data_IF_007633649721
#
_entry.id   IF_007633649721
#
_cell.length_a   1.000
_cell.length_b   1.000
_cell.length_c   1.000
_cell.angle_alpha   90.00
_cell.angle_beta   90.00
_cell.angle_gamma   90.00
#
_symmetry.space_group_name_H-M   'P 1'
#
loop_
_entity.id
_entity.type
_entity.pdbx_description
1 polymer ?
#
# COMPACT_ATOMS: atom_id res chain seq x y z
N UNK A 1 -11.02 18.18 -10.21
CA UNK A 1 -11.66 17.06 -11.00
C UNK A 1 -10.16 16.54 -11.14
N UNK A 2 -9.51 15.80 -10.87
CA UNK A 2 -8.09 15.60 -11.43
C UNK A 2 -8.11 14.84 -12.34
N UNK A 3 -6.94 15.68 -13.14
CA UNK A 3 -6.48 14.47 -14.56
C UNK A 3 -5.43 14.18 -14.19
N UNK A 4 -5.22 13.00 -13.84
CA UNK A 4 -3.71 12.11 -13.82
C UNK A 4 -3.29 12.73 -15.10
N UNK A 5 -2.33 12.64 -15.45
CA UNK A 5 -1.59 13.03 -16.44
C UNK A 5 -1.63 11.44 -17.35
N UNK A 6 -2.12 11.58 -18.51
CA UNK A 6 -2.08 10.46 -19.23
C UNK A 6 -0.66 9.76 -19.90
N UNK A 7 0.17 9.10 -18.69
CA UNK A 7 1.23 8.70 -19.26
C UNK A 7 0.66 6.94 -19.72
N UNK A 8 0.78 6.76 -20.65
CA UNK A 8 0.34 5.03 -21.59
C UNK A 8 0.63 3.85 -20.85
N UNK A 9 1.66 4.35 -19.15
CA UNK A 9 1.59 3.22 -18.74
C UNK A 9 1.17 2.88 -17.25
N UNK A 10 1.01 1.98 -17.42
CA UNK A 10 0.16 1.09 -16.51
C UNK A 10 1.10 1.30 -15.30
N UNK A 11 0.11 2.07 -14.00
CA UNK A 11 0.24 1.58 -12.79
C UNK A 11 -0.21 0.53 -11.60
N UNK A 12 0.33 -0.20 -10.90
CA UNK A 12 -0.14 -1.28 -9.97
C UNK A 12 0.18 -0.55 -8.53
N UNK A 13 -1.14 -0.80 -8.47
CA UNK A 13 -0.98 -0.82 -6.48
C UNK A 13 -0.04 -1.27 -5.45
N UNK A 14 1.17 -0.92 -5.37
CA UNK A 14 2.12 -1.53 -4.59
C UNK A 14 2.75 -0.65 -3.31
N UNK A 15 2.34 -1.23 -2.19
CA UNK A 15 2.62 -0.75 -0.88
C UNK A 15 3.82 -1.29 0.09
N UNK A 16 4.83 -0.51 -0.20
CA UNK A 16 6.26 -1.33 0.74
C UNK A 16 6.61 0.17 0.91
N UNK A 17 7.44 -0.38 2.48
CA UNK A 17 8.32 1.10 3.24
C UNK A 17 9.90 1.11 1.50
N UNK A 18 10.05 2.22 1.69
CA UNK A 18 11.07 2.77 0.95
C UNK A 18 12.16 3.35 2.08
N UNK A 19 13.03 2.90 1.50
CA UNK A 19 14.22 3.64 2.00
C UNK A 19 14.56 4.78 0.98
N UNK A 20 14.45 6.06 1.41
CA UNK A 20 14.36 7.40 0.68
C UNK A 20 15.65 7.99 0.96
N UNK A 21 16.58 8.76 0.11
CA UNK A 21 17.54 9.68 0.25
C UNK A 21 17.37 10.64 -0.26
N UNK A 22 16.85 12.12 0.19
CA UNK A 22 16.46 13.46 -0.51
C UNK A 22 17.26 14.36 0.59
N UNK A 23 18.49 15.19 -0.54
CA UNK A 23 19.50 15.60 0.46
C UNK A 23 20.30 15.10 0.78
N UNK A 24 21.24 14.20 0.68
CA UNK A 24 21.81 13.75 1.30
C UNK A 24 21.10 13.07 3.39
N UNK A 25 19.92 13.33 3.06
CA UNK A 25 19.46 12.74 4.38
C UNK A 25 18.85 11.29 3.72
N UNK A 26 18.95 10.28 4.76
CA UNK A 26 18.12 9.30 4.55
C UNK A 26 17.22 9.04 5.39
N UNK A 27 15.72 8.79 5.10
CA UNK A 27 14.26 8.83 5.55
C UNK A 27 13.58 7.61 5.13
N UNK A 28 12.45 6.99 5.83
CA UNK A 28 11.88 6.25 5.39
C UNK A 28 10.32 6.44 5.01
N UNK A 29 9.83 6.30 3.74
CA UNK A 29 8.99 7.11 3.04
C UNK A 29 7.62 5.61 2.80
N UNK A 30 6.70 5.33 2.57
CA UNK A 30 5.26 4.51 2.23
C UNK A 30 5.59 4.38 0.49
N UNK A 31 5.98 3.60 -0.04
CA UNK A 31 5.32 3.82 -1.21
C UNK A 31 4.13 3.29 -2.18
N UNK A 32 3.32 3.37 -2.52
CA UNK A 32 1.62 3.61 -2.96
C UNK A 32 1.74 2.41 -4.05
N UNK A 33 1.85 3.53 -5.13
CA UNK A 33 1.70 2.58 -6.01
C UNK A 33 2.95 2.72 -7.21
N UNK A 34 3.22 2.03 -8.04
CA UNK A 34 4.62 2.29 -9.13
C UNK A 34 4.21 1.53 -10.62
N UNK A 35 4.70 1.86 -11.79
CA UNK A 35 4.69 1.41 -12.49
C UNK A 35 6.10 1.47 -13.31
N UNK A 36 6.62 1.31 -14.85
CA UNK A 36 7.80 0.98 -15.19
C UNK A 36 8.33 1.94 -15.43
N UNK A 37 7.93 3.94 -15.06
CA UNK A 37 8.56 5.11 -15.42
C UNK A 37 8.59 5.90 -13.96
N UNK A 38 7.54 5.06 -12.84
CA UNK A 38 7.92 5.93 -11.52
C UNK A 38 7.19 5.26 -10.39
N UNK A 39 7.20 5.77 -9.20
CA UNK A 39 6.28 5.17 -8.61
C UNK A 39 5.52 6.30 -7.82
N UNK A 40 4.36 6.51 -6.58
CA UNK A 40 4.37 7.38 -5.78
C UNK A 40 4.60 6.89 -4.62
N UNK A 41 5.17 8.00 -4.05
CA UNK A 41 5.56 7.67 -2.24
C UNK A 41 4.85 8.79 -1.65
N UNK A 42 4.31 8.42 -0.23
CA UNK A 42 4.13 9.10 0.93
C UNK A 42 5.38 9.69 1.74
N UNK A 43 5.72 10.69 1.56
CA UNK A 43 6.59 11.17 2.49
C UNK A 43 7.12 12.32 3.44
N UNK A 44 6.99 12.84 4.40
CA UNK A 44 6.79 13.66 4.93
C UNK A 44 8.38 14.01 5.81
N UNK A 45 8.91 15.37 5.79
CA UNK A 45 8.34 16.53 4.52
C UNK A 45 8.20 16.07 3.26
N UNK A 46 7.39 16.55 2.58
CA UNK A 46 7.60 16.34 0.87
C UNK A 46 8.81 17.27 0.61
N UNK A 47 9.09 16.40 -0.61
CA UNK A 47 10.54 17.14 -1.08
C UNK A 47 9.83 18.08 -2.60
N UNK A 48 10.27 18.94 -2.62
CA UNK A 48 10.10 20.19 -4.08
C UNK A 48 9.67 19.43 -5.56
N UNK A 49 9.12 19.69 -5.99
CA UNK A 49 9.47 19.60 -7.25
C UNK A 49 10.61 20.24 -8.21
N UNK A 50 11.10 18.38 -9.08
CA UNK A 50 12.40 19.23 -9.19
C UNK A 50 13.39 18.32 -8.42
N UNK A 51 12.96 17.99 -7.19
CA UNK A 51 14.41 17.08 -6.21
C UNK A 51 14.62 16.45 -6.86
N UNK A 52 16.50 15.78 -7.01
CA UNK A 52 16.74 14.60 -7.21
C UNK A 52 16.14 13.65 -6.17
N UNK A 53 15.60 12.15 -5.63
CA UNK A 53 15.60 11.34 -5.02
C UNK A 53 16.48 10.19 -5.32
N UNK A 54 17.14 9.15 -4.67
CA UNK A 54 17.82 7.81 -4.69
C UNK A 54 16.83 7.47 -3.99
N UNK A 55 16.27 5.84 -4.12
CA UNK A 55 15.36 5.15 -3.46
C UNK A 55 15.98 3.49 -3.63
N UNK A 56 15.34 2.83 -2.42
CA UNK A 56 15.74 1.41 -2.29
C UNK A 56 14.61 1.04 -1.65
N UNK A 57 13.76 0.03 -2.09
CA UNK A 57 12.62 -0.90 -2.45
C UNK A 57 13.09 -1.96 -2.70
N UNK A 58 11.48 -3.30 -2.12
CA UNK A 58 11.80 -4.57 -1.92
C UNK A 58 10.81 -4.63 -3.58
N UNK A 59 10.71 -5.38 -4.69
CA UNK A 59 9.81 -6.09 -5.62
C UNK A 59 9.58 -7.31 -4.86
N UNK A 60 8.31 -7.85 -4.95
CA UNK A 60 7.50 -8.92 -4.95
C UNK A 60 7.67 -10.24 -5.57
N UNK A 61 8.76 -9.68 -6.64
CA UNK A 61 9.72 -10.86 -7.24
C UNK A 61 10.36 -11.85 -6.28
N UNK A 62 10.77 -11.35 -4.91
CA UNK A 62 11.84 -11.87 -4.39
C UNK A 62 13.11 -11.69 -4.39
N UNK A 63 13.64 -11.35 -5.66
CA UNK A 63 14.84 -10.51 -5.74
C UNK A 63 15.78 -10.05 -4.49
N UNK A 64 16.38 -9.23 -4.94
CA UNK A 64 17.47 -8.02 -4.29
C UNK A 64 16.69 -6.81 -3.95
N UNK A 65 16.67 -5.97 -3.22
CA UNK A 65 16.01 -4.74 -3.23
C UNK A 65 16.57 -3.89 -4.46
N UNK A 66 15.65 -3.48 -4.99
CA UNK A 66 15.69 -2.16 -6.29
C UNK A 66 16.52 -1.28 -5.73
N UNK A 67 17.42 -0.52 -6.15
CA UNK A 67 17.94 0.93 -5.94
C UNK A 67 17.89 1.47 -7.41
N UNK A 68 17.05 2.63 -7.16
CA UNK A 68 16.72 3.47 -8.31
C UNK A 68 16.47 5.22 -8.24
N UNK A 69 17.83 5.94 -8.92
CA UNK A 69 17.17 7.24 -8.90
C UNK A 69 16.11 8.25 -9.69
N UNK A 70 15.55 8.80 -9.07
CA UNK A 70 14.22 9.46 -9.39
C UNK A 70 14.24 10.58 -9.16
N UNK A 71 13.19 11.61 -9.64
CA UNK A 71 12.99 12.64 -9.92
C UNK A 71 11.58 13.57 -9.18
N UNK A 72 11.11 13.94 -8.44
CA UNK A 72 9.74 14.68 -8.30
C UNK A 72 9.25 15.50 -9.51
N UNK A 73 8.17 14.70 -9.69
CA UNK A 73 7.56 15.34 -10.71
C UNK A 73 5.91 16.39 -10.28
N UNK A 74 5.71 16.09 -9.24
CA UNK A 74 4.44 16.59 -9.25
C UNK A 74 4.30 16.26 -7.44
N UNK A 75 3.31 16.76 -6.56
CA UNK A 75 3.14 17.08 -5.14
C UNK A 75 1.75 17.11 -4.62
N UNK A 76 1.25 16.15 -3.96
CA UNK A 76 0.02 15.99 -3.62
C UNK A 76 -0.16 16.83 -2.18
N UNK A 77 -0.61 18.02 -2.07
CA UNK A 77 -0.70 18.67 -1.05
C UNK A 77 -2.03 18.15 -0.49
N UNK A 78 -3.25 17.47 -1.03
CA UNK A 78 -4.07 17.50 -0.75
C UNK A 78 -4.49 17.81 1.03
N UNK A 79 -5.69 18.82 1.47
CA UNK A 79 -5.45 18.43 2.81
C UNK A 79 -6.42 16.84 3.29
N UNK A 80 -5.59 17.00 4.57
CA UNK A 80 -5.77 15.84 5.15
C UNK A 80 -7.18 15.18 5.25
N UNK A 81 -8.02 16.48 4.98
CA UNK A 81 -9.76 16.25 4.83
C UNK A 81 -10.12 15.32 3.63
N UNK A 82 -9.57 15.50 2.29
CA UNK A 82 -9.44 15.30 1.24
C UNK A 82 -9.89 13.68 1.13
N UNK A 83 -11.34 13.33 0.55
CA UNK A 83 -11.06 11.65 0.07
C UNK A 83 -10.18 11.42 -1.34
N UNK A 84 -9.20 12.06 -1.06
CA UNK A 84 -8.85 11.44 -2.45
C UNK A 84 -8.13 9.96 -2.42
N UNK A 85 -7.63 9.18 -3.36
CA UNK A 85 -7.26 8.43 -3.60
C UNK A 85 -6.30 7.87 -3.21
N UNK A 86 -5.12 8.54 -2.81
CA UNK A 86 -4.03 8.77 -2.12
C UNK A 86 -3.75 9.36 -1.09
N UNK A 87 -2.47 9.28 -0.19
CA UNK A 87 -2.46 10.28 0.97
C UNK A 87 -1.69 11.41 0.51
N UNK A 88 -1.06 12.57 0.97
CA UNK A 88 -0.58 12.88 0.87
C UNK A 88 1.01 12.87 0.45
N UNK A 89 1.55 13.29 -0.40
CA UNK A 89 3.01 12.56 -0.73
C UNK A 89 3.38 13.09 -2.43
N UNK A 90 4.08 12.81 -2.96
CA UNK A 90 4.89 12.91 -4.20
C UNK A 90 5.15 12.03 -5.09
N UNK A 91 5.09 12.18 -6.55
CA UNK A 91 4.67 11.32 -7.77
C UNK A 91 6.54 11.47 -8.34
N UNK A 92 6.84 10.49 -8.11
CA UNK A 92 8.59 10.55 -8.79
C UNK A 92 8.62 9.82 -9.94
N UNK A 93 9.45 10.20 -11.06
CA UNK A 93 9.77 9.26 -12.21
C UNK A 93 11.39 9.00 -11.82
N UNK A 94 11.57 7.87 -12.89
CA UNK A 94 13.02 7.15 -12.55
C UNK A 94 13.69 8.24 -13.66
N UNK A 95 15.15 8.29 -13.04
CA UNK A 95 15.70 9.19 -13.89
C UNK A 95 16.92 7.91 -14.30
N UNK A 96 17.24 7.30 -14.20
CA UNK A 96 18.22 5.73 -14.03
C UNK A 96 17.74 4.65 -13.57
N UNK A 97 17.87 3.87 -14.52
CA UNK A 97 17.63 2.09 -13.79
C UNK A 97 18.02 1.45 -14.57
N UNK A 98 18.87 0.65 -13.94
CA UNK A 98 19.63 -0.16 -14.75
C UNK A 98 18.72 -1.16 -15.57
N UNK A 99 19.53 -1.81 -16.60
CA UNK A 99 18.41 -2.79 -17.62
C UNK A 99 17.73 -3.98 -17.09
N UNK A 100 18.76 -4.62 -15.87
CA UNK A 100 17.63 -5.42 -15.27
C UNK A 100 16.76 -5.20 -14.38
N UNK A 101 16.91 -3.98 -13.75
CA UNK A 101 15.91 -3.41 -12.88
C UNK A 101 14.47 -3.27 -13.57
N UNK A 102 14.82 -2.69 -15.23
CA UNK A 102 13.72 -2.60 -15.98
C UNK A 102 13.05 -3.85 -16.15
N UNK A 103 13.69 -4.23 -16.11
CA UNK A 103 13.44 -6.41 -16.92
C UNK A 103 12.51 -6.60 -15.57
N UNK A 104 12.93 -6.98 -14.10
CA UNK A 104 12.08 -6.70 -13.32
C UNK A 104 11.33 -5.98 -12.88
N UNK A 105 10.81 -5.08 -13.08
CA UNK A 105 9.91 -4.12 -12.90
C UNK A 105 8.83 -4.50 -14.06
N UNK A 106 9.28 -4.10 -15.21
CA UNK A 106 8.51 -5.09 -16.38
C UNK A 106 7.76 -6.14 -15.97
N UNK A 107 8.13 -7.14 -15.68
CA UNK A 107 7.54 -8.37 -15.16
C UNK A 107 6.52 -8.36 -14.33
N UNK A 108 7.18 -7.77 -13.00
CA UNK A 108 6.01 -7.54 -11.88
C UNK A 108 5.01 -6.81 -12.57
N UNK A 109 5.02 -5.43 -13.35
CA UNK A 109 3.78 -5.04 -13.90
C UNK A 109 3.03 -5.68 -14.52
N UNK A 110 3.47 -6.23 -16.03
CA UNK A 110 2.66 -7.25 -16.55
C UNK A 110 2.24 -8.29 -15.88
N UNK A 111 2.98 -8.87 -15.04
CA UNK A 111 1.97 -10.23 -14.37
C UNK A 111 1.32 -9.48 -13.65
N UNK A 112 0.45 -8.11 -13.03
CA UNK A 112 0.19 -7.69 -11.78
C UNK A 112 -1.47 -7.41 -13.26
N UNK A 113 -1.35 -7.11 -14.50
CA UNK A 113 -2.07 -6.58 -15.80
C UNK A 113 -2.21 -7.75 -16.57
N UNK A 114 -1.83 -8.79 -16.51
CA UNK A 114 -1.98 -10.00 -17.40
C UNK A 114 -3.43 -10.40 -16.70
N UNK A 115 -4.06 -11.12 -17.85
CA UNK A 115 -5.80 -11.44 -17.59
C UNK A 115 -5.94 -12.49 -16.31
N UNK A 116 -6.80 -12.55 -15.84
CA UNK A 116 -7.53 -13.49 -14.64
C UNK A 116 -6.86 -14.46 -14.44
N UNK A 117 -5.63 -14.53 -13.61
CA UNK A 117 -5.63 -16.16 -13.18
C UNK A 117 -6.74 -16.69 -12.57
N UNK A 118 -7.22 -17.97 -12.65
CA UNK A 118 -8.07 -18.63 -12.43
C UNK A 118 -7.92 -18.61 -10.85
N UNK A 119 -8.78 -18.23 -10.00
CA UNK A 119 -8.84 -17.95 -8.81
C UNK A 119 -8.64 -19.35 -8.12
N UNK A 120 -8.35 -19.20 -7.34
CA UNK A 120 -8.11 -20.68 -6.35
C UNK A 120 -9.53 -21.02 -5.56
N UNK A 121 -9.84 -22.15 -5.78
CA UNK A 121 -10.88 -22.66 -5.66
C UNK A 121 -11.38 -22.21 -3.96
N UNK A 122 -12.39 -22.10 -3.66
CA UNK A 122 -12.96 -21.46 -2.70
C UNK A 122 -13.04 -22.05 -1.51
N UNK A 123 -12.37 -23.14 -1.56
CA UNK A 123 -12.12 -24.64 -0.48
C UNK A 123 -10.60 -24.27 0.38
N UNK A 124 -9.76 -23.47 -0.62
CA UNK A 124 -8.12 -23.54 -0.07
C UNK A 124 -8.40 -22.43 0.70
N UNK A 125 -7.36 -23.35 2.21
CA UNK A 125 -7.22 -22.85 3.54
C UNK A 125 -6.36 -21.34 3.55
N UNK A 126 -5.36 -21.14 1.89
CA UNK A 126 -4.50 -19.77 1.61
C UNK A 126 -5.55 -19.18 1.61
N UNK A 127 -7.10 -18.83 1.20
CA UNK A 127 -7.34 -17.77 0.52
C UNK A 127 -7.91 -17.10 1.46
N UNK A 128 -8.17 -17.60 3.26
CA UNK A 128 -8.37 -16.61 4.26
C UNK A 128 -6.99 -16.20 5.01
N UNK A 129 -6.11 -16.35 4.15
CA UNK A 129 -4.82 -15.49 4.81
C UNK A 129 -3.73 -14.45 3.70
N UNK A 130 -4.96 -14.70 2.50
CA UNK A 130 -4.50 -13.28 1.17
C UNK A 130 -4.71 -12.03 1.84
N UNK A 131 -3.91 -11.35 1.49
CA UNK A 131 -3.65 -10.00 1.87
C UNK A 131 -3.44 -9.35 0.49
N UNK A 132 -4.19 -7.93 0.09
CA UNK A 132 -3.67 -7.53 -0.96
C UNK A 132 -3.16 -6.07 -0.52
N UNK A 133 -2.40 -5.71 -1.53
CA UNK A 133 -1.53 -4.10 -1.16
C UNK A 133 -3.41 -3.37 -1.35
N UNK A 134 -3.52 -2.38 -0.39
CA UNK A 134 -4.32 -1.58 -0.23
C UNK A 134 -4.44 -0.06 0.05
N UNK A 135 -4.46 1.25 -0.66
CA UNK A 135 -3.47 1.81 -0.17
C UNK A 135 -4.97 3.16 -0.31
N UNK A 136 -5.67 3.34 0.74
CA UNK A 136 -6.85 4.51 1.63
C UNK A 136 -6.19 5.79 2.28
N UNK A 137 -6.65 6.78 2.30
CA UNK A 137 -7.07 7.26 3.97
C UNK A 137 -7.69 6.84 4.57
N UNK A 138 -7.36 6.55 5.71
CA UNK A 138 -8.69 6.11 6.95
C UNK A 138 -8.56 7.21 7.92
N UNK A 139 -9.62 6.77 8.66
CA UNK A 139 -9.92 7.55 10.10
C UNK A 139 -10.18 6.31 11.37
N UNK A 140 -9.06 6.38 12.09
CA UNK A 140 -8.98 5.17 13.49
C UNK A 140 -9.91 5.85 14.54
N UNK A 141 -10.95 5.88 15.28
CA UNK A 141 -11.79 6.12 16.28
C UNK A 141 -11.80 5.51 17.47
N UNK A 142 -11.04 5.85 18.41
CA UNK A 142 -10.47 5.11 19.62
C UNK A 142 -10.60 5.40 20.92
N UNK A 143 -10.51 5.44 22.23
CA UNK A 143 -10.53 6.13 23.45
C UNK A 143 -10.21 7.12 23.21
N UNK A 144 -8.91 7.38 22.63
CA UNK A 144 -8.24 8.65 22.54
C UNK A 144 -8.80 9.65 21.56
N UNK A 145 -9.82 9.50 21.11
CA UNK A 145 -10.58 9.81 19.43
C UNK A 145 -9.98 9.46 18.38
N UNK A 146 -10.72 10.17 17.15
CA UNK A 146 -10.59 9.82 15.61
C UNK A 146 -8.82 10.49 15.53
N UNK A 147 -8.38 9.58 14.89
CA UNK A 147 -6.69 9.87 14.40
C UNK A 147 -6.77 9.26 13.17
N UNK A 148 -5.71 10.58 11.71
CA UNK A 148 -5.56 9.73 10.59
C UNK A 148 -4.66 9.03 10.67
N UNK A 149 -4.69 7.86 9.57
CA UNK A 149 -3.79 6.90 9.36
C UNK A 149 -4.86 6.52 7.62
N UNK A 150 -3.51 5.22 7.22
CA UNK A 150 -3.62 5.29 5.96
C UNK A 150 -3.83 3.36 5.71
N UNK A 151 -5.10 3.04 5.14
CA UNK A 151 -4.95 1.43 4.93
C UNK A 151 -3.40 1.14 4.06
N UNK A 152 -2.41 0.12 4.33
CA UNK A 152 -1.99 -0.32 3.72
C UNK A 152 -2.03 -1.62 2.72
N UNK A 153 -2.66 -2.37 3.62
CA UNK A 153 -3.55 -4.16 3.13
C UNK A 153 -4.38 -4.16 3.14
N UNK A 154 -5.41 -4.73 2.97
CA UNK A 154 -6.53 -5.47 3.10
C UNK A 154 -6.51 -6.80 3.11
N UNK A 155 -7.34 -7.86 3.96
CA UNK A 155 -8.11 -9.22 3.60
C UNK A 155 -9.28 -9.08 3.53
N UNK A 156 -9.93 -10.55 3.95
CA UNK A 156 -11.28 -10.45 4.44
C UNK A 156 -11.32 -10.52 5.75
N UNK A 157 -10.45 -10.74 6.76
CA UNK A 157 -10.52 -10.62 7.94
C UNK A 157 -10.24 -8.92 8.54
N UNK A 158 -9.51 -8.87 7.81
CA UNK A 158 -8.70 -6.80 8.29
C UNK A 158 -8.30 -6.14 7.62
N UNK A 159 -7.22 -5.32 8.15
CA UNK A 159 -6.61 -4.02 7.39
C UNK A 159 -5.54 -4.24 8.30
N UNK A 160 -4.39 -3.75 7.86
CA UNK A 160 -2.78 -3.06 8.06
C UNK A 160 -3.02 -1.71 7.60
N UNK A 161 -3.15 -0.26 9.49
CA UNK A 161 -3.13 0.80 8.88
C UNK A 161 -1.44 0.90 9.10
N UNK A 162 -1.16 2.20 8.95
CA UNK A 162 0.20 2.99 9.39
C UNK A 162 -0.19 3.89 9.16
N UNK A 163 0.44 4.20 11.12
CA UNK A 163 0.42 5.64 11.88
C UNK A 163 1.20 5.59 12.96
N UNK A 164 1.24 6.59 13.01
CA UNK A 164 2.60 7.02 14.17
C UNK A 164 2.28 6.91 15.54
N UNK A 165 1.15 7.12 16.22
CA UNK A 165 0.84 6.26 17.46
C UNK A 165 0.05 5.39 17.37
N UNK A 166 0.50 4.23 17.86
CA UNK A 166 -0.43 2.97 17.41
C UNK A 166 -1.16 2.81 18.99
N UNK A 167 -2.27 2.66 18.45
CA UNK A 167 -3.26 1.76 19.66
C UNK A 167 -2.73 0.19 20.67
N UNK A 168 -3.28 0.05 21.53
CA UNK A 168 -2.99 -1.06 22.48
C UNK A 168 -3.48 -1.88 21.88
N UNK A 169 -2.70 -3.01 22.02
CA UNK A 169 -2.51 -4.50 20.98
C UNK A 169 -4.37 -4.76 21.88
N UNK A 170 -5.26 -5.20 21.21
CA UNK A 170 -6.39 -5.74 22.04
C UNK A 170 -7.56 -4.67 21.85
N UNK A 171 -7.38 -2.82 22.12
CA UNK A 171 -8.28 -2.18 22.16
C UNK A 171 -9.30 -2.22 20.76
N UNK A 172 -10.24 -1.91 21.00
CA UNK A 172 -11.54 -2.02 20.02
C UNK A 172 -11.33 -0.77 19.35
N UNK A 173 -11.65 -0.30 17.53
CA UNK A 173 -11.68 0.70 17.02
C UNK A 173 -12.47 0.97 16.24
N UNK A 174 -12.92 1.68 15.58
CA UNK A 174 -13.66 2.18 14.47
C UNK A 174 -13.01 2.66 13.43
N UNK A 175 -13.09 1.94 12.38
CA UNK A 175 -12.21 2.17 11.05
C UNK A 175 -13.19 2.21 10.21
N UNK A 176 -12.73 3.94 9.58
CA UNK A 176 -13.25 4.44 8.10
C UNK A 176 -12.45 4.51 7.24
N UNK A 177 -12.98 3.57 5.54
CA UNK A 177 -12.05 4.36 4.94
C UNK A 177 -13.08 3.70 3.41
N UNK A 178 -12.29 4.27 2.45
CA UNK A 178 -13.44 3.73 1.43
C UNK A 178 -12.76 2.77 0.93
N UNK A 179 -13.96 1.65 -0.13
CA UNK A 179 -13.68 0.76 -1.00
C UNK A 179 -13.98 1.20 -2.21
N UNK A 180 -13.00 0.76 -3.51
CA UNK A 180 -13.49 0.62 -4.57
C UNK A 180 -14.89 0.38 -4.71
N UNK A 181 -15.78 0.90 -5.64
CA UNK A 181 -17.18 0.12 -6.25
C UNK A 181 -18.53 1.46 -4.92
N UNK A 182 -17.95 1.92 -3.41
CA UNK A 182 -19.03 2.23 -2.53
C UNK A 182 -18.99 3.89 -2.61
N UNK A 183 -20.06 3.87 -2.62
CA UNK A 183 -20.12 5.52 -2.70
C UNK A 183 -20.07 6.10 -0.93
N UNK A 184 -20.46 5.54 -0.57
CA UNK A 184 -20.22 5.44 1.24
C UNK A 184 -18.78 5.12 1.78
N UNK A 185 -18.28 5.34 2.35
CA UNK A 185 -17.02 5.11 3.63
C UNK A 185 -17.80 3.33 4.18
N UNK A 186 -16.59 2.86 4.15
CA UNK A 186 -16.51 1.39 4.64
C UNK A 186 -16.18 1.66 6.47
N UNK A 187 -17.16 1.61 7.08
CA UNK A 187 -16.73 2.08 8.80
C UNK A 187 -17.44 0.61 9.12
N UNK A 188 -16.42 -0.11 10.40
CA UNK A 188 -16.25 -1.07 11.12
C UNK A 188 -15.97 -1.15 12.12
N UNK A 189 -16.29 -1.63 13.16
CA UNK A 189 -15.59 -1.84 14.24
C UNK A 189 -14.30 -3.25 14.28
N UNK A 190 -13.20 -2.81 14.49
CA UNK A 190 -11.96 -3.71 14.49
C UNK A 190 -11.33 -3.84 15.60
N UNK A 191 -10.55 -4.41 15.81
CA UNK A 191 -9.90 -5.00 17.27
C UNK A 191 -8.53 -4.86 16.59
N UNK A 192 -7.44 -4.32 17.38
CA UNK A 192 -5.80 -3.91 16.99
C UNK A 192 -6.04 -5.69 17.56
N UNK A 193 -4.81 -6.24 16.53
CA UNK A 193 -4.61 -7.52 16.59
C UNK A 193 -3.39 -7.69 16.67
N UNK A 194 -2.60 -7.02 16.45
CA UNK A 194 -0.94 -6.75 16.42
C UNK A 194 -0.47 -5.55 16.30
N UNK A 195 0.77 -5.11 16.43
CA UNK A 195 1.09 -3.35 16.78
C UNK A 195 2.95 -3.71 15.81
N UNK A 196 3.32 -2.78 15.46
CA UNK A 196 4.25 -2.25 14.78
C UNK A 196 4.62 -1.10 14.93
N UNK A 197 5.22 -0.72 15.90
CA UNK A 197 5.87 0.55 16.85
C UNK A 197 7.34 0.66 16.09
N UNK A 198 7.96 1.97 16.07
CA UNK A 198 8.71 2.55 15.88
C UNK A 198 9.37 1.77 16.78
N UNK A 199 10.78 1.26 16.33
CA UNK A 199 11.96 0.43 17.13
C UNK A 199 12.23 -0.51 16.98
N UNK A 200 12.76 -1.28 18.27
CA UNK A 200 13.26 -2.62 17.80
C UNK A 200 12.03 -3.92 17.78
N UNK A 201 12.65 -4.47 16.89
CA UNK A 201 11.54 -5.44 16.70
C UNK A 201 10.48 -5.24 15.34
N UNK A 202 10.54 -4.18 14.82
CA UNK A 202 9.82 -3.44 13.73
C UNK A 202 9.79 -4.54 12.96
N UNK A 203 8.71 -5.45 11.91
CA UNK A 203 8.43 -5.64 10.80
C UNK A 203 9.11 -4.32 9.80
N UNK A 204 10.33 -4.46 9.14
CA UNK A 204 10.65 -3.42 8.08
C UNK A 204 10.05 -3.31 7.04
N UNK A 205 9.38 -4.27 6.40
CA UNK A 205 8.71 -4.55 5.30
C UNK A 205 7.24 -3.82 4.84
N UNK A 206 7.12 -3.13 6.33
CA UNK A 206 5.41 -2.42 6.81
C UNK A 206 5.88 -1.29 7.67
N UNK A 207 5.14 0.23 7.23
CA UNK A 207 5.54 0.96 8.11
C UNK A 207 5.43 0.97 9.68
N UNK A 208 5.68 1.82 10.56
CA UNK A 208 4.55 2.04 11.77
C UNK A 208 3.60 1.94 11.35
N UNK A 209 2.64 0.79 12.26
CA UNK A 209 1.33 0.79 12.75
C UNK A 209 1.03 -0.46 13.55
N UNK A 210 -0.72 -0.40 12.81
CA UNK A 210 -0.98 -1.82 13.66
C UNK A 210 -1.97 -3.04 12.67
N UNK A 211 -2.03 -4.24 12.75
CA UNK A 211 -2.98 -5.15 11.94
C UNK A 211 -4.22 -5.12 12.69
N UNK A 212 -5.55 -4.71 12.17
CA UNK A 212 -6.59 -4.51 12.64
C UNK A 212 -7.20 -5.86 12.09
N UNK A 213 -8.29 -6.36 13.02
CA UNK A 213 -9.49 -7.54 12.52
C UNK A 213 -10.59 -7.34 12.55
N UNK A 214 -11.47 -6.99 11.65
CA UNK A 214 -12.44 -6.45 11.93
C UNK A 214 -13.29 -7.29 13.14
N UNK A 215 -14.74 -6.66 13.37
CA UNK A 215 -15.29 -7.53 14.32
C UNK A 215 -17.14 -7.47 14.16
N UNK A 216 -17.12 -8.58 13.84
CA UNK A 216 -19.00 -8.34 13.30
C UNK A 216 -19.62 -7.86 12.03
N UNK A 217 -18.79 -8.62 11.02
CA UNK A 217 -18.63 -8.47 10.00
C UNK A 217 -20.27 -8.76 9.44
N UNK A 218 -21.06 -7.93 8.86
CA UNK A 218 -22.35 -8.67 8.01
C UNK A 218 -21.88 -9.68 7.03
N UNK A 219 -22.86 -10.36 6.56
CA UNK A 219 -22.86 -11.29 5.34
C UNK A 219 -22.20 -10.64 4.19
N UNK A 220 -22.78 -9.53 3.96
CA UNK A 220 -22.41 -8.86 2.76
C UNK A 220 -21.39 -8.11 3.14
N UNK A 221 -21.06 -7.60 3.98
CA UNK A 221 -19.90 -7.35 4.03
C UNK A 221 -18.02 -8.06 3.39
N UNK A 222 -18.47 -9.57 3.81
CA UNK A 222 -17.56 -10.42 4.00
C UNK A 222 -18.00 -10.80 2.72
N UNK A 223 -19.24 -10.85 2.02
CA UNK A 223 -19.06 -11.41 0.81
C UNK A 223 -18.23 -10.14 -0.26
N UNK A 224 -18.56 -8.82 0.00
CA UNK A 224 -17.89 -7.60 -0.82
C UNK A 224 -16.07 -7.89 -0.55
N UNK A 225 -16.01 -8.16 0.72
CA UNK A 225 -14.62 -8.13 0.94
C UNK A 225 -13.76 -9.18 0.00
N UNK A 226 -14.47 -10.45 0.53
CA UNK A 226 -13.76 -11.52 -0.55
C UNK A 226 -13.88 -11.68 -1.83
N UNK A 227 -14.82 -10.94 -2.17
CA UNK A 227 -14.80 -10.43 -3.92
C UNK A 227 -14.27 -9.27 -4.21
N UNK A 228 -13.22 -8.27 -3.10
CA UNK A 228 -12.45 -7.39 -3.47
C UNK A 228 -11.00 -8.41 -3.49
N UNK A 229 -10.79 -8.44 -2.82
CA UNK A 229 -9.79 -9.85 -2.29
C UNK A 229 -9.31 -10.40 -3.09
N UNK A 230 -10.50 -11.76 -3.99
CA UNK A 230 -10.69 -12.58 -4.84
C UNK A 230 -9.79 -11.50 -6.33
N UNK A 231 -10.58 -10.47 -6.68
CA UNK A 231 -10.57 -9.88 -8.14
C UNK A 231 -8.81 -9.27 -7.90
N UNK A 232 -8.52 -8.71 -6.97
CA UNK A 232 -7.17 -8.34 -6.40
C UNK A 232 -6.34 -9.47 -6.56
N UNK A 233 -6.09 -10.81 -5.48
CA UNK A 233 -5.19 -11.15 -5.83
C UNK A 233 -5.61 -12.27 -6.52
N UNK A 234 -6.22 -12.26 -7.84
CA UNK A 234 -5.84 -13.10 -9.41
C UNK A 234 -5.63 -12.07 -10.25
N UNK A 235 -4.99 -10.47 -9.71
CA UNK A 235 -3.94 -9.66 -10.65
C UNK A 235 -2.79 -9.76 -10.27
N UNK A 236 -2.36 -10.28 -8.85
CA UNK A 236 -0.98 -10.08 -8.35
C UNK A 236 -0.08 -11.28 -9.28
N UNK A 237 1.31 -11.20 -9.26
CA UNK A 237 1.60 -12.30 -10.03
C UNK A 237 2.02 -13.27 -9.14
N UNK A 238 1.67 -15.00 -9.44
CA UNK A 238 2.34 -15.48 -8.61
C UNK A 238 4.01 -15.78 -7.77
N UNK A 239 3.60 -16.06 -6.65
CA UNK A 239 4.92 -16.03 -6.29
C UNK A 239 6.01 -17.21 -7.26
N UNK A 240 7.08 -16.73 -7.64
CA UNK A 240 8.12 -17.61 -7.62
C UNK A 240 8.62 -19.05 -7.33
N UNK A 241 7.97 -20.02 -7.74
CA UNK A 241 8.30 -20.89 -6.96
C UNK A 241 10.07 -21.18 -7.17
N UNK A 242 10.64 -21.76 -6.26
CA UNK A 242 12.27 -21.65 -6.64
C UNK A 242 12.94 -20.80 -7.29
N UNK A 243 13.49 -20.26 -5.92
CA UNK A 243 14.75 -19.43 -5.96
C UNK A 243 14.96 -19.98 -4.78
N UNK A 244 17.04 -21.10 -4.75
CA UNK A 244 17.50 -21.61 -3.55
C UNK A 244 17.99 -20.32 -2.67
#
# INVERSE_FOLDING_TARGET
MYRLPRSGFTRIPYVQSCRVRVEGQERTGLLCNISVLGLYLHLEPRPEIGTAVALEFALPDGGPPMAADARVTWVNDAPPESVEALPPGCGLRFTALAPSAVRRLSAVVAGFTAAPHPLPGRDEPRAEKVRIPFVAPCVLSGADGPRRANVCNLSRDGVYVSLESVPRQGEAVIVSFRLPGLAEAFERIAVVAWRNPEGPGRVHALPPGCGLRFANLSAADSALLADLVETYAGALPAPVEGAP
#
